data_IF_267842327057
#
_entry.id   IF_267842327057
#
_cell.length_a   1.000
_cell.length_b   1.000
_cell.length_c   1.000
_cell.angle_alpha   90.00
_cell.angle_beta   90.00
_cell.angle_gamma   90.00
#
_symmetry.space_group_name_H-M   'P 1'
#
loop_
_entity.id
_entity.type
_entity.pdbx_description
1 polymer ?
#
# COMPACT_ATOMS: atom_id res chain seq x y z
N UNK A 1 -60.79 15.54 24.01
CA UNK A 1 -61.74 16.47 22.99
C UNK A 1 -61.81 16.82 22.25
N UNK A 2 -62.78 16.38 21.45
CA UNK A 2 -62.81 16.88 19.72
C UNK A 2 -62.27 16.82 18.70
N UNK A 3 -61.90 15.77 17.88
CA UNK A 3 -62.24 15.57 16.26
C UNK A 3 -62.68 17.04 15.39
N UNK A 4 -61.91 16.57 14.40
CA UNK A 4 -62.61 16.00 13.28
C UNK A 4 -61.67 15.54 12.03
N UNK A 5 -62.09 15.17 11.02
CA UNK A 5 -61.97 14.77 9.71
C UNK A 5 -62.27 15.57 8.86
N UNK A 6 -61.91 15.93 7.57
CA UNK A 6 -62.01 15.63 6.35
C UNK A 6 -61.68 15.53 5.35
N UNK A 7 -62.31 14.67 4.49
CA UNK A 7 -61.47 13.88 3.09
C UNK A 7 -62.11 14.62 2.45
N UNK A 8 -61.43 14.96 0.93
CA UNK A 8 -62.08 15.15 -0.26
C UNK A 8 -61.68 14.70 -1.54
N UNK A 9 -62.37 13.58 -2.10
CA UNK A 9 -61.60 12.74 -3.35
C UNK A 9 -62.88 13.60 -4.77
N UNK A 10 -61.39 13.38 -5.82
CA UNK A 10 -62.58 13.03 -6.89
C UNK A 10 -61.25 13.80 -8.54
N UNK A 11 -61.20 13.33 -9.52
CA UNK A 11 -61.89 12.38 -9.61
C UNK A 11 -60.76 12.40 -11.27
N UNK A 12 -61.41 11.46 -11.77
CA UNK A 12 -60.54 10.44 -13.29
C UNK A 12 -61.03 11.70 -14.39
N UNK A 13 -59.47 11.32 -15.37
CA UNK A 13 -60.13 11.98 -17.13
C UNK A 13 -59.28 10.85 -17.88
N UNK A 14 -59.35 10.08 -18.13
CA UNK A 14 -58.84 8.82 -18.94
C UNK A 14 -58.71 9.65 -20.59
N UNK A 15 -57.59 9.86 -21.39
CA UNK A 15 -57.95 9.86 -22.79
C UNK A 15 -56.62 8.72 -23.36
N UNK A 16 -57.23 7.71 -23.74
CA UNK A 16 -56.39 6.55 -24.64
C UNK A 16 -56.25 7.45 -26.36
N UNK A 17 -54.91 7.30 -26.64
CA UNK A 17 -54.65 7.11 -28.41
C UNK A 17 -53.79 6.03 -28.36
N UNK A 18 -54.59 4.99 -28.95
CA UNK A 18 -53.89 3.64 -29.73
C UNK A 18 -53.53 4.38 -31.54
N UNK A 19 -51.85 4.09 -31.87
CA UNK A 19 -52.05 4.62 -32.83
C UNK A 19 -50.67 3.07 -33.51
N UNK A 20 -51.71 2.10 -33.82
CA UNK A 20 -50.59 1.44 -34.17
C UNK A 20 -49.89 1.43 -35.90
N UNK A 21 -48.65 1.38 -36.00
CA UNK A 21 -48.06 1.30 -37.03
C UNK A 21 -47.08 -0.03 -37.01
N UNK A 22 -47.51 -1.09 -38.05
CA UNK A 22 -46.49 -2.33 -38.40
C UNK A 22 -45.35 -2.17 -39.67
N UNK A 23 -44.15 -2.22 -39.22
CA UNK A 23 -43.53 -1.99 -40.85
C UNK A 23 -42.00 -2.86 -40.13
N UNK A 24 -42.33 -3.73 -41.22
CA UNK A 24 -41.48 -4.99 -41.57
C UNK A 24 -40.01 -5.04 -40.55
N UNK A 25 -39.33 -6.18 -40.26
CA UNK A 25 -38.10 -6.54 -40.66
C UNK A 25 -36.87 -5.82 -41.34
N UNK A 26 -36.13 -5.74 -40.41
CA UNK A 26 -34.43 -5.64 -40.50
C UNK A 26 -33.76 -6.29 -38.77
N UNK A 27 -33.23 -7.35 -39.45
CA UNK A 27 -32.13 -7.94 -38.45
C UNK A 27 -31.10 -7.06 -38.04
N UNK A 28 -30.93 -5.97 -37.41
CA UNK A 28 -30.14 -5.39 -37.05
C UNK A 28 -28.96 -5.44 -35.62
N UNK A 29 -27.97 -6.27 -35.66
CA UNK A 29 -27.42 -6.36 -34.08
C UNK A 29 -27.59 -4.94 -33.62
N UNK A 30 -28.11 -5.16 -32.12
CA UNK A 30 -28.13 -4.44 -31.02
C UNK A 30 -26.67 -4.18 -30.82
N UNK A 31 -25.68 -3.17 -31.58
CA UNK A 31 -24.45 -2.17 -31.09
C UNK A 31 -25.15 -1.66 -30.00
N UNK A 32 -25.00 -1.84 -28.52
CA UNK A 32 -25.35 -0.62 -27.58
C UNK A 32 -24.52 0.73 -27.98
N UNK A 33 -24.65 1.57 -28.53
CA UNK A 33 -23.79 2.35 -29.38
C UNK A 33 -24.14 3.47 -28.73
N UNK A 34 -24.42 4.20 -27.22
CA UNK A 34 -24.76 5.15 -26.49
C UNK A 34 -23.60 4.96 -25.59
N UNK A 35 -22.96 6.33 -25.06
CA UNK A 35 -22.19 6.71 -23.70
C UNK A 35 -21.97 5.96 -22.54
N UNK A 36 -20.48 4.78 -22.53
CA UNK A 36 -20.06 3.84 -21.81
C UNK A 36 -19.77 4.93 -20.00
N UNK A 37 -20.75 4.36 -19.11
CA UNK A 37 -20.27 5.02 -17.75
C UNK A 37 -19.40 4.23 -17.30
N UNK A 38 -18.26 4.08 -16.53
CA UNK A 38 -17.36 3.23 -16.24
C UNK A 38 -17.18 3.10 -14.22
N UNK A 39 -18.05 2.87 -13.67
CA UNK A 39 -17.57 2.99 -12.01
C UNK A 39 -16.00 2.81 -11.39
N UNK A 40 -15.53 3.87 -11.20
CA UNK A 40 -14.31 3.86 -10.29
C UNK A 40 -14.41 4.07 -8.72
N UNK A 41 -14.44 2.55 -8.12
CA UNK A 41 -14.25 2.87 -6.80
C UNK A 41 -12.87 3.36 -6.31
N UNK A 42 -12.82 4.61 -5.53
CA UNK A 42 -10.97 4.87 -5.35
C UNK A 42 -10.79 4.71 -3.49
N UNK A 43 -10.49 4.05 -3.05
CA UNK A 43 -10.21 4.61 -1.85
C UNK A 43 -8.87 5.69 -1.29
N UNK A 44 -8.57 6.98 -2.26
CA UNK A 44 -7.87 7.53 -1.74
C UNK A 44 -8.13 8.41 -0.77
N UNK A 45 -7.38 8.64 0.30
CA UNK A 45 -7.97 9.35 1.77
C UNK A 45 -7.34 10.45 1.80
N UNK A 46 -6.75 11.58 1.55
CA UNK A 46 -6.18 12.06 2.03
C UNK A 46 -6.26 13.01 0.83
N UNK A 47 -6.89 14.10 1.23
CA UNK A 47 -7.93 15.79 0.43
C UNK A 47 -6.77 15.69 -0.77
N UNK A 48 -5.30 15.94 -1.27
CA UNK A 48 -4.73 15.93 -2.11
C UNK A 48 -4.92 15.09 -3.27
N UNK A 49 -5.12 13.79 -2.59
CA UNK A 49 -4.75 12.38 -3.47
C UNK A 49 -6.29 12.38 -4.56
N UNK A 50 -7.74 12.88 -3.52
CA UNK A 50 -8.76 12.83 -3.66
C UNK A 50 -8.54 13.84 -4.89
N UNK A 51 -8.01 14.92 -4.81
CA UNK A 51 -8.08 15.95 -6.02
C UNK A 51 -7.15 15.80 -7.01
N UNK A 52 -5.96 15.09 -7.03
CA UNK A 52 -5.22 14.15 -7.84
C UNK A 52 -6.40 13.13 -8.71
N UNK A 53 -7.18 12.40 -7.82
CA UNK A 53 -7.48 11.15 -9.03
C UNK A 53 -8.94 11.79 -9.76
N UNK A 54 -9.33 13.01 -9.03
CA UNK A 54 -10.53 13.90 -9.34
C UNK A 54 -10.30 14.49 -11.04
N UNK A 55 -9.07 15.11 -10.83
CA UNK A 55 -8.27 15.72 -12.15
C UNK A 55 -8.01 14.98 -12.90
N UNK A 56 -7.28 13.84 -12.63
CA UNK A 56 -7.13 12.59 -13.75
C UNK A 56 -8.16 12.31 -14.41
N UNK A 57 -9.22 12.00 -14.00
CA UNK A 57 -10.67 11.17 -14.31
C UNK A 57 -11.05 12.58 -15.29
N UNK A 58 -11.51 13.69 -14.75
CA UNK A 58 -11.75 14.79 -15.54
C UNK A 58 -11.06 15.17 -16.98
N UNK A 59 -9.82 14.90 -17.35
CA UNK A 59 -9.02 14.74 -17.95
C UNK A 59 -9.54 13.76 -18.92
N UNK A 60 -9.57 12.57 -18.49
CA UNK A 60 -10.02 11.26 -19.45
C UNK A 60 -11.52 11.26 -19.85
N UNK A 61 -12.15 12.31 -18.91
CA UNK A 61 -13.69 12.45 -19.27
C UNK A 61 -13.63 13.47 -20.15
N UNK A 62 -12.95 14.37 -20.04
CA UNK A 62 -12.96 15.66 -21.48
C UNK A 62 -12.35 15.02 -22.89
N UNK A 63 -11.52 13.84 -22.82
CA UNK A 63 -10.67 13.70 -24.44
C UNK A 63 -11.61 12.71 -24.32
N UNK A 64 -12.29 11.79 -23.98
CA UNK A 64 -13.23 10.20 -24.47
C UNK A 64 -14.72 10.40 -24.14
N UNK A 65 -15.51 10.93 -24.93
CA UNK A 65 -16.78 11.50 -24.52
C UNK A 65 -17.46 10.30 -24.70
N UNK A 66 -17.14 9.48 -25.12
CA UNK A 66 -17.81 8.31 -25.28
C UNK A 66 -17.67 7.04 -24.13
N UNK A 67 -16.89 7.35 -23.63
CA UNK A 67 -16.51 6.54 -22.31
C UNK A 67 -16.11 7.19 -20.91
N UNK A 68 -17.03 8.10 -20.12
CA UNK A 68 -16.88 8.55 -18.77
C UNK A 68 -16.47 7.51 -17.92
N UNK A 69 -15.64 7.80 -17.45
CA UNK A 69 -15.69 7.40 -15.91
C UNK A 69 -16.22 8.15 -14.37
N UNK A 70 -17.20 7.82 -13.63
CA UNK A 70 -17.47 7.96 -12.51
C UNK A 70 -16.89 7.51 -11.51
N UNK A 71 -16.03 8.61 -10.59
CA UNK A 71 -15.42 8.01 -8.98
C UNK A 71 -16.07 7.60 -7.85
N UNK A 72 -16.40 7.03 -7.64
CA UNK A 72 -17.14 6.40 -6.06
C UNK A 72 -15.99 6.34 -4.95
N UNK A 73 -16.32 7.28 -4.18
CA UNK A 73 -15.04 7.01 -3.16
C UNK A 73 -16.05 6.28 -2.16
N UNK A 74 -14.76 5.49 -1.52
CA UNK A 74 -14.64 4.98 -0.51
C UNK A 74 -14.02 5.14 0.69
N UNK A 75 -13.74 4.39 1.63
CA UNK A 75 -13.10 4.49 2.47
C UNK A 75 -12.24 3.06 3.06
N UNK A 76 -11.26 2.81 3.59
CA UNK A 76 -10.46 1.77 4.05
C UNK A 76 -10.86 1.10 5.07
N UNK A 77 -11.66 1.50 5.64
CA UNK A 77 -12.68 0.52 6.84
C UNK A 77 -13.16 -0.84 5.98
N UNK A 78 -12.93 -1.66 6.32
CA UNK A 78 -13.48 -2.91 5.86
C UNK A 78 -13.77 -3.45 4.19
N UNK A 79 -12.63 -2.32 3.84
CA UNK A 79 -12.75 -2.22 2.08
C UNK A 79 -13.13 -4.04 1.41
N UNK A 80 -12.18 -4.64 2.28
CA UNK A 80 -12.09 -5.62 1.77
C UNK A 80 -13.68 -6.57 1.84
N UNK A 81 -14.06 -6.72 2.71
CA UNK A 81 -15.67 -7.21 3.31
C UNK A 81 -16.50 -6.81 2.76
N UNK A 82 -16.26 -5.27 2.21
CA UNK A 82 -17.42 -4.47 0.93
C UNK A 82 -17.14 -5.11 0.17
N UNK A 83 -15.76 -4.81 -0.72
CA UNK A 83 -15.44 -5.68 -2.49
C UNK A 83 -15.84 -6.98 -2.40
N UNK A 84 -15.77 -8.32 -1.38
CA UNK A 84 -15.94 -9.34 -1.59
C UNK A 84 -17.77 -9.52 -1.65
N UNK A 85 -18.29 -8.84 -0.55
CA UNK A 85 -19.86 -8.60 -0.63
C UNK A 85 -20.30 -8.11 -2.02
N UNK A 86 -19.88 -7.06 -2.69
CA UNK A 86 -20.21 -6.90 -4.03
C UNK A 86 -20.39 -7.41 -5.15
N UNK A 87 -18.53 -8.50 -5.29
CA UNK A 87 -18.66 -9.39 -6.28
C UNK A 87 -19.46 -10.35 -6.00
N UNK A 88 -19.66 -11.03 -4.59
CA UNK A 88 -20.68 -11.99 -4.30
C UNK A 88 -21.82 -11.39 -5.13
N UNK A 89 -22.74 -10.33 -4.88
CA UNK A 89 -24.09 -9.84 -5.65
C UNK A 89 -23.89 -9.41 -6.97
N UNK A 90 -22.38 -9.20 -7.97
CA UNK A 90 -22.64 -8.95 -9.15
C UNK A 90 -22.79 -7.40 -9.37
N UNK A 91 -22.42 -6.73 -8.12
CA UNK A 91 -22.63 -5.29 -7.85
C UNK A 91 -21.34 -4.58 -7.32
N UNK A 92 -20.15 -5.19 -7.72
CA UNK A 92 -18.57 -4.20 -7.53
C UNK A 92 -18.60 -3.49 -8.83
N UNK A 93 -17.83 -2.65 -8.88
CA UNK A 93 -17.49 -1.74 -9.64
C UNK A 93 -16.88 -2.10 -10.89
N UNK A 94 -16.58 -1.37 -11.74
CA UNK A 94 -15.40 -1.63 -13.36
C UNK A 94 -14.05 -1.62 -12.72
N UNK A 95 -14.02 -0.69 -11.70
CA UNK A 95 -12.54 -0.44 -11.84
C UNK A 95 -12.41 0.00 -10.20
N UNK A 96 -11.68 -1.09 -9.37
CA UNK A 96 -11.27 -0.91 -8.39
C UNK A 96 -10.16 -0.68 -8.04
N UNK A 97 -10.32 0.20 -6.97
CA UNK A 97 -8.80 0.87 -5.71
C UNK A 97 -8.47 -0.24 -5.01
N UNK A 98 -7.53 -1.26 -4.75
CA UNK A 98 -6.94 -1.87 -3.38
C UNK A 98 -5.74 -2.14 -3.71
N UNK A 99 -5.08 -2.38 -2.39
CA UNK A 99 -3.70 -2.67 -2.13
C UNK A 99 -3.45 -4.27 -2.51
N UNK A 100 -2.17 -4.55 -3.07
CA UNK A 100 -1.91 -5.68 -3.35
C UNK A 100 -1.65 -7.26 -2.84
N UNK A 101 -1.54 -6.44 -1.37
CA UNK A 101 -2.02 -7.92 -0.39
C UNK A 101 -3.55 -8.62 -0.44
N UNK A 102 -4.56 -7.93 -0.98
CA UNK A 102 -5.90 -7.96 -0.98
C UNK A 102 -6.58 -8.44 -2.51
N UNK A 103 -5.86 -7.88 -3.26
CA UNK A 103 -5.69 -8.77 -4.90
C UNK A 103 -5.67 -9.65 -5.39
N UNK A 104 -4.80 -10.67 -4.57
CA UNK A 104 -4.02 -11.92 -4.79
C UNK A 104 -5.32 -12.83 -4.38
N UNK A 105 -6.06 -12.79 -2.89
CA UNK A 105 -7.41 -13.23 -3.16
C UNK A 105 -8.60 -13.24 -4.31
N UNK A 106 -8.89 -12.07 -4.55
CA UNK A 106 -9.62 -11.57 -5.57
C UNK A 106 -9.57 -12.36 -6.79
N UNK A 107 -8.39 -12.24 -7.34
CA UNK A 107 -7.93 -12.98 -8.40
C UNK A 107 -8.06 -14.31 -8.54
N UNK A 108 -7.80 -15.10 -7.35
CA UNK A 108 -7.86 -16.72 -6.97
C UNK A 108 -9.59 -17.34 -6.95
N UNK A 109 -10.10 -15.97 -6.43
CA UNK A 109 -11.51 -16.33 -6.78
C UNK A 109 -11.89 -15.95 -8.26
N UNK A 110 -11.55 -15.55 -8.91
CA UNK A 110 -11.42 -14.82 -10.31
C UNK A 110 -12.70 -13.75 -10.47
N UNK A 111 -12.54 -12.78 -9.57
CA UNK A 111 -13.03 -11.75 -9.70
C UNK A 111 -12.57 -10.46 -10.31
N UNK A 112 -11.20 -10.84 -10.81
CA UNK A 112 -10.62 -9.94 -11.67
C UNK A 112 -10.06 -10.19 -12.69
N UNK A 113 -10.39 -9.32 -13.69
CA UNK A 113 -10.21 -9.46 -15.44
C UNK A 113 -8.41 -9.84 -15.62
N UNK A 114 -7.92 -10.45 -16.42
CA UNK A 114 -7.17 -10.60 -17.09
C UNK A 114 -6.40 -9.40 -18.08
N UNK A 115 -5.44 -8.47 -17.64
CA UNK A 115 -4.92 -7.27 -17.99
C UNK A 115 -3.99 -7.60 -19.14
N UNK A 116 -3.12 -8.80 -19.16
CA UNK A 116 -2.21 -8.95 -19.79
C UNK A 116 -1.94 -8.45 -21.20
N UNK A 117 -2.90 -8.73 -21.69
CA UNK A 117 -3.08 -8.03 -23.21
C UNK A 117 -2.78 -6.97 -23.24
N UNK A 118 -3.58 -6.19 -22.00
CA UNK A 118 -3.70 -4.39 -22.43
C UNK A 118 -2.30 -3.73 -22.18
N UNK A 119 -1.41 -4.57 -21.04
CA UNK A 119 -0.26 -3.75 -20.77
C UNK A 119 0.99 -3.58 -21.84
N UNK A 120 1.22 -2.91 -22.30
CA UNK A 120 1.90 -2.65 -23.80
C UNK A 120 3.61 -3.12 -22.82
N UNK A 121 4.44 -3.53 -23.74
CA UNK A 121 5.65 -4.41 -23.06
C UNK A 121 6.36 -2.99 -22.87
N UNK A 122 6.48 -1.72 -23.38
CA UNK A 122 6.92 -0.56 -22.84
C UNK A 122 6.44 -0.63 -21.57
N UNK A 123 5.15 -0.25 -21.51
CA UNK A 123 4.76 0.31 -19.79
C UNK A 123 5.42 -0.89 -18.54
N UNK A 124 5.37 -2.83 -19.56
CA UNK A 124 5.97 -3.53 -18.37
C UNK A 124 7.43 -3.80 -18.46
N UNK A 125 8.11 -3.12 -19.31
CA UNK A 125 9.40 -2.81 -18.79
C UNK A 125 9.45 -1.25 -17.98
N UNK A 126 8.86 -0.70 -18.13
CA UNK A 126 8.89 0.62 -17.16
C UNK A 126 8.55 0.24 -15.44
N UNK A 127 7.90 -0.68 -15.34
CA UNK A 127 7.46 -1.66 -13.98
C UNK A 127 8.87 -2.16 -13.40
N UNK A 128 9.34 -1.76 -11.95
CA UNK A 128 10.30 -2.79 -11.67
C UNK A 128 9.51 -4.40 -11.57
N UNK A 129 10.66 -5.34 -11.64
CA UNK A 129 9.78 -6.62 -11.95
C UNK A 129 9.44 -6.95 -10.30
N UNK A 130 9.61 -6.99 -9.59
CA UNK A 130 9.37 -7.12 -7.97
C UNK A 130 8.03 -6.43 -7.84
N UNK A 131 8.21 -5.49 -8.07
CA UNK A 131 6.45 -4.81 -8.47
C UNK A 131 5.39 -5.26 -9.28
N UNK A 132 5.55 -5.77 -10.44
CA UNK A 132 5.18 -6.20 -11.66
C UNK A 132 4.90 -7.75 -10.96
N UNK A 133 5.46 -8.41 -10.15
CA UNK A 133 5.12 -9.85 -9.92
C UNK A 133 4.59 -9.84 -8.56
N UNK A 134 4.11 -8.51 -7.98
CA UNK A 134 3.00 -8.14 -7.07
C UNK A 134 1.70 -8.38 -7.13
N UNK A 135 1.68 -8.09 -9.00
CA UNK A 135 0.27 -7.68 -9.23
C UNK A 135 -0.18 -9.08 -10.28
N UNK A 136 0.77 -9.98 -10.56
CA UNK A 136 0.48 -11.14 -11.54
C UNK A 136 0.44 -12.25 -10.14
N UNK A 137 -0.96 -13.23 -10.77
CA UNK A 137 -1.16 -14.09 -10.09
C UNK A 137 -1.71 -15.26 -11.23
N UNK A 138 -1.10 -16.44 -11.15
CA UNK A 138 -0.87 -17.69 -12.47
C UNK A 138 -0.80 -16.85 -13.58
N UNK A 139 0.16 -16.38 -13.94
CA UNK A 139 1.02 -15.37 -14.61
C UNK A 139 -0.06 -14.53 -15.72
N UNK A 140 -0.90 -14.40 -15.24
CA UNK A 140 -1.98 -13.03 -15.32
C UNK A 140 -1.65 -11.63 -14.86
N UNK A 141 -1.50 -10.83 -15.52
CA UNK A 141 -1.58 -9.38 -14.65
C UNK A 141 -2.82 -8.53 -14.19
N UNK A 142 -3.41 -9.18 -13.04
CA UNK A 142 -4.75 -9.16 -12.92
C UNK A 142 -4.96 -7.39 -12.13
N UNK A 143 -3.70 -6.37 -12.17
CA UNK A 143 -3.89 -5.54 -11.88
C UNK A 143 -2.52 -4.14 -12.73
N UNK A 144 -3.09 -2.58 -12.37
CA UNK A 144 -2.01 -2.10 -12.51
C UNK A 144 -1.24 -1.36 -11.18
N UNK A 145 -0.08 -1.55 -10.80
CA UNK A 145 0.52 -0.94 -9.89
C UNK A 145 0.28 0.45 -10.22
N UNK A 146 0.01 1.41 -8.57
CA UNK A 146 0.25 2.82 -9.04
C UNK A 146 1.15 3.53 -7.85
N UNK A 147 0.96 2.92 -6.38
CA UNK A 147 1.94 3.84 -5.78
C UNK A 147 2.57 2.70 -4.68
N UNK A 148 3.79 3.28 -4.04
CA UNK A 148 4.57 2.17 -3.22
C UNK A 148 4.96 3.17 -2.15
N UNK A 149 5.33 2.44 -0.77
CA UNK A 149 5.84 3.25 -0.12
C UNK A 149 6.87 2.09 0.55
N UNK A 150 8.25 2.70 1.15
CA UNK A 150 9.07 2.01 1.61
C UNK A 150 9.68 2.28 3.33
N UNK A 151 10.01 1.61 4.09
CA UNK A 151 10.44 1.84 5.17
C UNK A 151 11.89 2.57 5.36
N UNK A 152 11.89 3.93 5.93
CA UNK A 152 12.71 4.64 6.07
C UNK A 152 13.24 5.15 7.44
N UNK A 153 14.08 5.71 7.12
CA UNK A 153 15.17 5.84 8.63
C UNK A 153 14.74 7.91 8.65
N UNK A 154 13.84 8.53 9.49
CA UNK A 154 14.39 9.53 9.75
C UNK A 154 15.05 10.09 10.89
N UNK A 155 16.02 11.17 10.62
CA UNK A 155 16.97 11.56 11.91
C UNK A 155 17.17 13.27 11.89
N UNK A 156 16.96 13.36 13.24
CA UNK A 156 17.17 15.06 13.91
C UNK A 156 18.37 14.85 13.99
N UNK A 157 18.94 15.61 12.86
CA UNK A 157 20.70 15.94 12.28
C UNK A 157 21.26 16.35 13.30
N UNK A 158 20.59 17.25 14.23
CA UNK A 158 21.20 17.99 15.50
C UNK A 158 21.32 17.10 16.42
N UNK A 159 21.09 16.11 16.98
CA UNK A 159 20.68 15.23 17.52
C UNK A 159 21.48 14.20 17.52
N UNK A 160 22.30 13.91 16.15
CA UNK A 160 23.31 12.89 15.59
C UNK A 160 24.54 13.86 15.80
N UNK A 161 24.81 14.63 14.95
CA UNK A 161 25.72 15.69 15.85
C UNK A 161 26.20 15.77 16.83
N UNK A 162 25.30 16.31 17.58
CA UNK A 162 25.27 16.73 19.11
C UNK A 162 26.03 15.11 19.74
N UNK A 163 25.39 14.20 19.49
CA UNK A 163 25.98 12.94 20.08
C UNK A 163 27.14 12.29 19.45
N UNK A 164 27.98 13.12 18.56
CA UNK A 164 29.15 12.67 18.10
C UNK A 164 29.35 11.59 16.54
N UNK A 165 27.46 11.34 16.25
CA UNK A 165 27.34 10.37 15.16
C UNK A 165 27.67 11.42 13.98
N UNK A 166 28.02 10.79 12.81
CA UNK A 166 28.03 11.16 11.74
C UNK A 166 26.64 11.00 10.82
N UNK A 167 25.93 11.65 10.04
CA UNK A 167 24.97 11.28 9.02
C UNK A 167 24.94 10.46 8.07
N UNK A 168 24.96 9.55 7.69
CA UNK A 168 25.14 8.52 6.56
C UNK A 168 24.75 9.32 5.47
N UNK A 169 25.75 9.51 4.54
CA UNK A 169 25.67 9.84 2.95
C UNK A 169 26.04 9.05 1.44
N UNK A 170 26.56 7.77 2.01
CA UNK A 170 26.09 6.74 0.87
C UNK A 170 25.27 7.00 0.10
N UNK A 171 25.02 5.73 -0.84
CA UNK A 171 23.48 5.32 -1.77
C UNK A 171 23.03 4.54 -0.83
N UNK A 172 23.39 3.79 -0.05
CA UNK A 172 22.97 3.12 1.12
C UNK A 172 23.53 2.60 2.19
N UNK A 173 22.64 2.71 3.87
CA UNK A 173 24.05 2.02 4.38
C UNK A 173 23.11 0.40 5.20
N UNK A 174 24.34 0.49 6.43
CA UNK A 174 23.79 -1.20 6.69
C UNK A 174 23.14 -1.29 8.05
N UNK A 175 22.31 -2.05 8.42
CA UNK A 175 21.73 -2.39 9.43
C UNK A 175 22.31 -2.42 11.25
N UNK A 176 23.80 -2.51 10.55
CA UNK A 176 25.31 -2.68 11.51
C UNK A 176 25.87 -0.40 12.01
N UNK A 177 25.54 -0.30 10.88
CA UNK A 177 25.68 1.26 10.91
C UNK A 177 24.55 1.76 11.24
N UNK A 178 23.15 1.35 11.09
CA UNK A 178 21.77 1.95 11.99
C UNK A 178 22.02 1.63 13.64
N UNK A 179 22.55 0.19 13.63
CA UNK A 179 22.73 -0.04 15.24
C UNK A 179 23.29 1.26 15.78
N UNK A 180 24.74 0.98 15.48
CA UNK A 180 25.70 2.11 15.85
C UNK A 180 25.47 3.76 16.08
N UNK A 181 25.08 3.96 14.98
CA UNK A 181 24.32 5.20 15.38
C UNK A 181 23.52 5.48 16.42
N UNK A 182 22.30 4.14 16.62
CA UNK A 182 21.36 4.28 17.44
C UNK A 182 22.55 4.39 19.11
N UNK A 183 23.08 3.38 19.18
CA UNK A 183 23.72 3.17 20.70
C UNK A 183 24.89 4.61 20.48
N UNK A 184 25.33 5.36 19.51
CA UNK A 184 25.70 6.13 19.69
C UNK A 184 25.47 7.63 20.05
N UNK A 185 23.76 7.74 19.50
CA UNK A 185 22.49 8.54 20.14
C UNK A 185 22.38 8.58 21.24
N UNK A 186 22.36 7.16 22.15
CA UNK A 186 21.75 6.65 23.27
C UNK A 186 22.63 7.35 24.63
N UNK A 187 22.15 8.92 24.43
CA UNK A 187 22.82 9.74 26.06
C UNK A 187 22.27 10.24 26.87
N UNK A 188 22.65 11.06 27.52
CA UNK A 188 21.60 12.09 28.27
C UNK A 188 20.40 11.97 28.17
N UNK A 189 19.52 11.04 28.69
CA UNK A 189 18.33 10.56 28.82
C UNK A 189 17.59 10.72 27.61
N UNK A 190 18.32 10.59 26.81
CA UNK A 190 17.63 10.03 25.07
C UNK A 190 17.69 8.89 24.62
N UNK A 191 17.35 8.61 23.47
CA UNK A 191 17.72 6.96 22.58
C UNK A 191 17.72 7.19 21.24
N UNK A 192 18.37 6.37 20.94
CA UNK A 192 18.84 6.47 19.29
C UNK A 192 17.94 5.76 18.66
N UNK A 193 16.83 5.41 18.99
CA UNK A 193 16.16 5.28 18.13
C UNK A 193 14.35 5.20 18.99
N UNK A 194 13.74 5.64 17.93
CA UNK A 194 11.97 5.21 18.02
C UNK A 194 11.39 4.25 16.77
N UNK A 195 10.84 3.06 17.21
CA UNK A 195 9.78 2.58 16.41
C UNK A 195 9.12 1.90 16.65
N UNK A 196 7.57 2.22 15.64
CA UNK A 196 5.97 1.70 16.43
C UNK A 196 6.74 0.49 15.55
N UNK A 197 6.06 0.01 16.96
CA UNK A 197 5.92 -1.72 16.12
C UNK A 197 4.79 -2.41 17.20
N UNK A 198 3.68 -2.05 16.99
CA UNK A 198 2.63 -2.32 17.98
C UNK A 198 1.72 -3.60 17.06
N UNK A 199 2.43 -3.72 15.84
CA UNK A 199 1.87 -4.43 14.37
C UNK A 199 2.90 -4.60 14.24
N UNK A 200 4.16 -5.25 14.38
CA UNK A 200 5.24 -5.69 13.91
C UNK A 200 5.28 -6.77 12.62
N UNK A 201 4.90 -7.71 12.55
CA UNK A 201 4.70 -8.46 11.68
C UNK A 201 4.72 -7.78 10.08
N UNK A 202 4.05 -6.80 9.71
CA UNK A 202 4.15 -6.56 8.20
C UNK A 202 5.20 -5.53 8.01
N UNK A 203 6.11 -5.21 8.66
CA UNK A 203 7.43 -4.68 8.78
C UNK A 203 8.39 -5.52 8.67
N UNK A 204 8.59 -6.46 9.55
CA UNK A 204 9.47 -7.74 9.76
C UNK A 204 9.21 -8.74 8.59
N UNK A 205 8.07 -8.61 7.89
CA UNK A 205 7.96 -9.38 6.59
C UNK A 205 8.63 -8.62 5.39
N UNK A 206 8.62 -7.41 5.96
CA UNK A 206 8.33 -6.61 4.56
C UNK A 206 9.38 -6.23 4.11
N UNK A 207 10.39 -6.12 5.83
CA UNK A 207 12.16 -6.11 5.51
C UNK A 207 12.95 -7.43 5.76
N UNK A 208 12.43 -8.47 5.75
CA UNK A 208 12.99 -9.81 6.13
C UNK A 208 14.03 -9.75 4.26
N UNK A 209 13.37 -9.35 3.37
CA UNK A 209 14.05 -9.87 1.53
C UNK A 209 15.70 -8.98 1.84
N UNK A 210 16.44 -7.69 2.46
CA UNK A 210 17.75 -7.24 3.02
C UNK A 210 18.42 -8.85 3.30
N UNK A 211 17.77 -9.57 4.54
CA UNK A 211 18.43 -10.37 4.87
C UNK A 211 18.09 -12.11 3.79
N UNK A 212 18.03 -12.07 3.22
CA UNK A 212 16.93 -12.76 2.65
C UNK A 212 15.97 -13.88 2.95
N UNK A 213 15.50 -13.73 3.94
CA UNK A 213 14.48 -14.26 3.99
C UNK A 213 12.83 -13.67 3.81
N UNK A 214 12.15 -14.64 3.28
CA UNK A 214 10.77 -14.69 2.18
C UNK A 214 9.66 -15.11 3.27
N UNK A 215 10.08 -15.67 4.07
CA UNK A 215 8.52 -16.38 5.02
C UNK A 215 7.78 -17.52 4.16
N UNK A 216 7.34 -16.76 2.94
CA UNK A 216 6.55 -17.50 2.06
C UNK A 216 6.66 -17.93 0.57
N UNK A 217 6.40 -19.12 -0.02
CA UNK A 217 6.38 -19.81 -0.87
C UNK A 217 5.34 -20.31 -1.03
N UNK A 218 5.09 -20.25 -2.72
CA UNK A 218 3.86 -20.58 -3.06
C UNK A 218 2.65 -19.85 -3.19
N UNK A 219 1.17 -20.25 -3.54
CA UNK A 219 0.31 -19.69 -3.54
C UNK A 219 -1.18 -20.07 -2.66
N UNK A 220 -1.96 -19.36 -2.29
CA UNK A 220 -3.21 -19.54 -1.68
C UNK A 220 -2.96 -20.26 -0.12
N UNK A 221 -4.14 -21.91 -0.44
CA UNK A 221 -3.93 -22.45 0.77
C UNK A 221 -2.71 -23.31 1.24
N UNK A 222 -2.11 -23.45 -0.13
CA UNK A 222 -0.44 -24.03 -0.44
C UNK A 222 0.51 -23.59 -0.23
N UNK A 223 0.19 -22.49 0.14
CA UNK A 223 1.34 -21.70 0.87
C UNK A 223 2.05 -22.47 1.90
N UNK A 224 3.56 -22.18 1.73
CA UNK A 224 4.44 -22.93 2.82
C UNK A 224 4.87 -21.94 3.42
N UNK A 225 5.32 -22.02 4.95
CA UNK A 225 6.13 -20.75 5.11
C UNK A 225 7.33 -21.34 6.10
N UNK A 226 8.46 -20.39 5.75
CA UNK A 226 9.82 -20.76 5.90
C UNK A 226 10.22 -19.87 7.40
N UNK A 227 10.89 -20.40 8.13
CA UNK A 227 11.10 -19.37 9.46
C UNK A 227 12.75 -19.76 9.98
N UNK A 228 13.61 -19.17 9.03
CA UNK A 228 15.09 -19.52 9.15
C UNK A 228 15.89 -18.26 9.21
N UNK A 229 17.24 -18.26 9.43
CA UNK A 229 17.97 -17.20 9.72
C UNK A 229 17.68 -15.87 9.19
N UNK A 230 17.34 -15.81 8.09
CA UNK A 230 16.79 -14.46 6.86
C UNK A 230 15.82 -13.94 7.73
N UNK A 231 14.44 -14.95 8.02
CA UNK A 231 13.33 -14.55 8.60
C UNK A 231 13.79 -14.07 10.07
N UNK A 232 14.68 -14.62 10.52
CA UNK A 232 14.80 -13.61 12.13
C UNK A 232 15.61 -13.05 12.56
N UNK A 233 16.73 -12.49 11.13
CA UNK A 233 17.78 -11.42 11.49
C UNK A 233 17.09 -10.15 11.84
N UNK A 234 16.01 -9.34 11.70
CA UNK A 234 15.80 -8.30 11.93
C UNK A 234 15.05 -8.39 13.36
N UNK A 235 14.24 -9.12 13.67
CA UNK A 235 13.11 -9.72 14.87
C UNK A 235 14.64 -9.88 16.00
N UNK A 236 15.98 -10.12 15.52
CA UNK A 236 16.72 -11.00 16.89
C UNK A 236 17.51 -9.33 16.55
N UNK A 237 17.69 -8.45 15.63
CA UNK A 237 18.59 -7.11 15.90
C UNK A 237 17.55 -6.33 16.03
N UNK A 238 16.63 -5.90 16.21
CA UNK A 238 15.69 -5.31 16.95
C UNK A 238 16.21 -5.77 18.59
N UNK A 239 15.75 -6.68 18.49
CA UNK A 239 15.35 -7.37 20.33
C UNK A 239 16.92 -6.56 21.11
N UNK A 240 18.40 -7.59 20.06
CA UNK A 240 19.17 -6.82 20.68
C UNK A 240 19.80 -5.31 21.05
N UNK A 241 18.95 -4.66 19.95
CA UNK A 241 18.55 -2.58 20.56
C UNK A 241 18.17 -2.85 21.58
N UNK A 242 17.04 -3.12 21.72
CA UNK A 242 16.32 -3.10 22.91
C UNK A 242 17.04 -3.61 23.94
N UNK A 243 16.88 -4.52 24.10
CA UNK A 243 17.43 -5.68 25.55
C UNK A 243 18.85 -5.60 26.06
N UNK A 244 19.65 -5.32 24.83
CA UNK A 244 21.15 -5.24 25.05
C UNK A 244 21.70 -4.00 24.86
N UNK A 245 21.50 -3.53 23.93
CA UNK A 245 22.46 -2.44 23.61
C UNK A 245 21.24 -0.79 24.67
N UNK A 246 20.12 -0.98 24.56
CA UNK A 246 18.86 -0.21 25.37
C UNK A 246 18.75 1.08 23.89
N UNK A 247 19.38 0.80 23.12
CA UNK A 247 19.05 1.90 21.91
C UNK A 247 17.72 2.36 21.74
N UNK A 248 16.76 2.01 21.75
CA UNK A 248 15.61 1.99 21.52
C UNK A 248 14.58 2.55 22.48
N UNK A 249 13.97 3.36 22.50
CA UNK A 249 12.67 3.85 23.98
C UNK A 249 11.56 3.04 23.68
N UNK A 250 12.03 2.00 24.64
CA UNK A 250 11.40 0.83 24.52
C UNK A 250 9.19 1.25 24.37
N UNK A 251 8.58 2.56 24.89
CA UNK A 251 7.14 2.52 24.70
C UNK A 251 6.91 2.38 23.13
N UNK A 252 7.79 2.88 22.22
CA UNK A 252 7.66 3.17 21.09
C UNK A 252 7.57 1.75 20.35
N UNK A 253 7.87 0.65 20.94
CA UNK A 253 7.48 -0.77 20.44
C UNK A 253 6.07 -1.06 20.27
N UNK A 254 5.76 -0.61 21.44
CA UNK A 254 4.06 -1.14 21.64
C UNK A 254 3.00 0.24 21.14
N UNK A 255 3.74 1.12 20.40
CA UNK A 255 2.78 2.27 19.46
C UNK A 255 2.61 1.78 18.17
N UNK A 256 1.52 2.50 17.43
CA UNK A 256 1.96 2.66 15.90
C UNK A 256 2.44 3.83 15.43
N UNK A 257 2.77 3.23 14.10
CA UNK A 257 4.19 3.94 13.37
C UNK A 257 3.99 5.33 14.12
N UNK A 258 2.93 6.11 13.83
CA UNK A 258 2.50 7.47 13.62
C UNK A 258 2.65 8.42 15.00
N UNK A 259 2.04 7.07 16.16
CA UNK A 259 2.38 7.44 17.65
C UNK A 259 3.81 7.56 18.13
N UNK A 260 4.73 6.52 17.62
CA UNK A 260 5.87 7.01 17.26
C UNK A 260 6.75 7.84 16.96
N UNK A 261 6.27 8.83 16.10
CA UNK A 261 6.40 10.30 15.78
C UNK A 261 6.83 11.30 16.58
N UNK A 262 5.98 11.20 18.06
CA UNK A 262 6.05 12.57 19.31
C UNK A 262 6.92 12.21 19.58
N UNK A 263 7.62 11.10 19.97
CA UNK A 263 9.05 10.95 21.00
C UNK A 263 10.20 11.55 19.64
N UNK A 264 9.95 11.57 18.36
CA UNK A 264 10.95 12.18 17.54
C UNK A 264 10.97 13.71 17.77
N UNK A 265 9.72 13.71 17.69
CA UNK A 265 9.08 15.54 17.36
C UNK A 265 9.41 16.18 18.74
N UNK A 266 9.25 15.09 20.07
CA UNK A 266 10.15 16.13 21.50
C UNK A 266 11.50 15.90 21.39
N UNK A 267 12.29 15.14 20.05
CA UNK A 267 13.40 15.03 20.55
C UNK A 267 13.99 13.97 21.62
N UNK A 268 13.37 13.16 22.37
CA UNK A 268 13.52 12.03 22.50
C UNK A 268 14.14 10.89 22.18
N UNK A 269 13.94 10.63 20.95
CA UNK A 269 14.80 9.71 20.04
C UNK A 269 15.43 10.49 19.11
N UNK A 270 16.87 9.93 18.57
CA UNK A 270 17.20 10.76 17.57
C UNK A 270 17.08 9.95 16.51
N UNK A 271 16.60 9.04 15.99
CA UNK A 271 15.74 8.83 14.89
C UNK A 271 14.66 8.09 14.76
N UNK A 272 13.84 7.79 13.59
CA UNK A 272 12.70 6.76 13.70
C UNK A 272 12.59 5.98 12.37
N UNK A 273 12.26 4.51 12.05
CA UNK A 273 11.83 4.11 11.26
C UNK A 273 10.07 4.19 11.17
N UNK A 274 9.82 4.53 10.08
CA UNK A 274 8.65 4.91 9.04
C UNK A 274 8.10 4.50 8.13
N UNK A 275 7.16 4.48 7.80
CA UNK A 275 7.08 4.85 5.63
C UNK A 275 6.76 6.01 5.14
N UNK A 276 7.57 5.84 4.20
CA UNK A 276 7.99 6.96 3.56
C UNK A 276 7.28 8.05 3.37
N UNK A 277 5.67 7.78 3.60
CA UNK A 277 4.80 8.65 3.03
C UNK A 277 4.44 9.60 4.77
N UNK A 278 5.14 9.30 5.06
CA UNK A 278 5.09 9.98 7.13
C UNK A 278 6.41 11.10 6.92
N UNK A 279 6.73 11.22 5.33
CA UNK A 279 8.07 12.64 5.28
C UNK A 279 7.02 13.76 4.97
N UNK A 280 5.26 13.34 4.56
CA UNK A 280 4.41 14.80 4.39
C UNK A 280 3.93 15.03 5.69
N UNK A 281 3.78 14.56 6.83
CA UNK A 281 3.66 14.28 8.54
C UNK A 281 4.72 15.39 8.73
N UNK A 282 5.87 14.75 8.54
CA UNK A 282 7.15 15.09 9.49
C UNK A 282 7.26 16.45 9.26
N UNK A 283 7.00 16.90 7.62
CA UNK A 283 7.34 17.96 7.17
C UNK A 283 6.12 19.18 7.52
N UNK A 284 5.08 18.98 7.84
CA UNK A 284 3.98 19.80 7.86
C UNK A 284 3.72 19.62 9.61
N UNK A 285 3.85 18.82 10.33
CA UNK A 285 3.57 18.61 11.51
C UNK A 285 5.04 18.79 12.52
N UNK A 286 5.63 18.63 12.53
CA UNK A 286 7.40 19.27 13.29
C UNK A 286 7.79 20.17 13.47
N UNK A 287 8.25 20.26 14.65
CA UNK A 287 8.86 21.80 14.88
C UNK A 287 9.57 22.58 14.50
N UNK A 288 9.44 23.34 14.04
CA UNK A 288 10.44 23.95 12.43
C UNK A 288 11.66 24.60 12.78
N UNK A 289 12.70 24.00 14.52
CA UNK A 289 13.77 24.01 14.62
C UNK A 289 14.04 22.54 14.71
N UNK A 290 13.02 21.29 13.99
CA UNK A 290 13.68 20.47 13.97
C UNK A 290 14.17 19.95 12.60
N UNK A 291 15.80 20.09 12.72
CA UNK A 291 16.50 19.78 11.31
C UNK A 291 16.61 18.19 10.58
N UNK A 292 15.48 17.69 10.38
CA UNK A 292 15.45 16.41 10.28
C UNK A 292 16.04 15.94 8.93
N UNK A 293 16.48 14.55 8.80
CA UNK A 293 16.67 14.07 7.09
C UNK A 293 16.23 12.90 7.19
N UNK A 294 16.00 12.31 5.87
CA UNK A 294 15.84 10.67 5.82
C UNK A 294 16.91 10.14 5.52
N UNK A 295 17.44 8.98 6.01
CA UNK A 295 18.77 8.38 6.24
C UNK A 295 18.44 7.52 4.78
N UNK A 296 19.87 7.00 4.29
CA UNK A 296 20.05 6.01 2.92
C UNK A 296 19.65 5.08 3.30
N UNK A 297 19.03 4.24 1.96
CA UNK A 297 18.16 2.92 2.37
C UNK A 297 19.54 2.13 2.83
N UNK A 298 18.25 1.54 3.92
CA UNK A 298 18.83 0.24 4.71
C UNK A 298 19.74 -1.19 3.88
N UNK A 299 20.65 -1.60 3.74
CA UNK A 299 21.38 -3.14 3.21
C UNK A 299 21.49 -4.08 4.62
N UNK A 300 21.12 -5.00 4.29
CA UNK A 300 20.99 -6.01 4.60
C UNK A 300 22.34 -7.14 4.02
N UNK A 301 22.41 -8.56 4.74
CA UNK A 301 23.80 -8.79 3.96
C UNK A 301 23.34 -9.23 2.35
N UNK A 302 22.07 -9.98 2.30
CA UNK A 302 21.41 -9.82 0.65
C UNK A 302 21.01 -8.48 -0.30
N UNK A 303 21.71 -7.37 0.22
CA UNK A 303 20.99 -5.71 -0.47
C UNK A 303 19.99 -5.13 0.28
N UNK A 304 19.99 -3.67 -0.12
CA UNK A 304 18.80 -2.69 0.43
C UNK A 304 17.52 -3.34 -0.40
N UNK A 305 17.07 -4.92 -0.21
CA UNK A 305 15.81 -5.17 -0.61
C UNK A 305 15.01 -4.89 0.49
N UNK A 306 13.66 -4.52 0.22
CA UNK A 306 12.12 -4.80 0.40
C UNK A 306 10.88 -5.09 -0.03
N UNK A 307 10.42 -5.67 0.19
CA UNK A 307 9.00 -6.35 -0.02
C UNK A 307 7.97 -5.36 -0.72
N UNK A 308 7.73 -5.21 -1.86
CA UNK A 308 6.55 -4.39 -2.67
C UNK A 308 5.37 -4.41 -2.53
N UNK A 309 4.62 -3.93 -1.95
CA UNK A 309 2.80 -3.75 -1.39
C UNK A 309 2.38 -2.72 -2.41
N UNK A 310 2.25 -2.73 -3.49
CA UNK A 310 1.76 -1.65 -4.04
C UNK A 310 0.10 -1.40 -3.98
N UNK A 311 -0.02 0.47 -3.89
CA UNK A 311 -1.72 0.17 -4.35
C UNK A 311 -1.87 -0.13 -5.54
N UNK A 312 -3.07 -0.60 -5.77
CA UNK A 312 -3.45 -0.86 -7.64
C UNK A 312 -4.64 -0.62 -8.29
N UNK A 313 -4.97 -0.40 -9.34
CA UNK A 313 -6.06 -0.29 -10.39
C UNK A 313 -6.36 -1.84 -10.66
N UNK A 314 -7.66 -2.57 -10.61
CA UNK A 314 -8.22 -3.75 -11.07
C UNK A 314 -9.27 -3.32 -12.10
N UNK A 315 -9.48 -4.11 -12.27
CA UNK A 315 -10.92 -4.55 -13.47
C UNK A 315 -11.66 -5.46 -12.91
N UNK A 316 -13.28 -5.28 -12.30
CA UNK A 316 -13.98 -6.52 -12.28
C UNK A 316 -14.23 -7.17 -14.09
N UNK A 317 -13.77 -8.71 -13.76
CA UNK A 317 -13.96 -9.36 -14.66
C UNK A 317 -15.41 -9.36 -15.24
N UNK A 318 -17.01 -8.96 -14.21
CA UNK A 318 -17.93 -8.99 -15.12
C UNK A 318 -18.17 -8.11 -15.31
N UNK A 319 -17.21 -7.16 -15.28
CA UNK A 319 -17.65 -5.83 -16.16
C UNK A 319 -17.92 -5.84 -17.38
N UNK A 320 -18.99 -5.44 -18.15
CA UNK A 320 -18.93 -5.16 -19.52
C UNK A 320 -17.99 -4.37 -20.49
N UNK A 321 -17.51 -3.84 -19.46
CA UNK A 321 -16.96 -2.97 -20.42
C UNK A 321 -15.37 -2.98 -20.07
N UNK A 322 -14.39 -4.12 -20.10
CA UNK A 322 -13.10 -4.53 -19.60
C UNK A 322 -12.05 -3.88 -20.49
N UNK A 323 -12.33 -3.67 -21.72
CA UNK A 323 -11.68 -2.88 -22.35
C UNK A 323 -11.49 -1.36 -22.22
N UNK A 324 -12.72 -1.20 -22.09
CA UNK A 324 -13.02 0.35 -21.87
C UNK A 324 -11.61 0.89 -20.71
N UNK A 325 -12.31 0.11 -19.53
CA UNK A 325 -11.72 0.14 -18.17
C UNK A 325 -10.04 -0.22 -18.40
N UNK A 326 -9.83 -0.93 -19.44
CA UNK A 326 -8.47 -1.04 -19.15
C UNK A 326 -7.79 0.03 -20.20
N UNK A 327 -8.02 0.85 -20.99
CA UNK A 327 -7.56 1.75 -21.73
C UNK A 327 -7.20 3.12 -20.44
N UNK A 328 -8.64 3.10 -19.80
CA UNK A 328 -8.62 4.38 -18.72
C UNK A 328 -7.11 3.63 -17.54
N UNK A 329 -6.81 2.41 -17.47
CA UNK A 329 -6.07 1.97 -16.40
C UNK A 329 -4.96 2.36 -16.98
N UNK A 330 -4.88 2.61 -18.43
CA UNK A 330 -3.59 2.93 -19.42
C UNK A 330 -3.31 3.92 -19.25
N UNK A 331 -4.19 5.13 -19.19
CA UNK A 331 -4.02 6.48 -19.27
C UNK A 331 -3.90 7.01 -17.89
N UNK A 332 -4.58 6.30 -16.86
CA UNK A 332 -4.26 6.76 -15.32
C UNK A 332 -2.67 6.55 -14.97
N UNK A 333 -2.41 5.34 -15.63
CA UNK A 333 -1.08 4.96 -14.63
C UNK A 333 -0.02 5.79 -16.05
N UNK A 334 -0.27 6.93 -16.83
CA UNK A 334 0.81 7.07 -17.53
C UNK A 334 2.03 8.09 -16.75
N UNK A 335 3.10 8.21 -17.42
CA UNK A 335 4.42 9.08 -16.31
C UNK A 335 3.39 10.24 -15.76
N UNK A 336 2.82 10.89 -16.22
CA UNK A 336 2.54 12.22 -15.73
C UNK A 336 1.41 12.29 -14.64
N UNK A 337 0.44 11.43 -14.53
CA UNK A 337 -0.99 11.11 -13.88
C UNK A 337 0.08 10.43 -12.33
N UNK A 338 0.49 8.76 -12.85
CA UNK A 338 1.35 8.73 -11.68
C UNK A 338 2.27 9.77 -10.94
N UNK A 339 3.24 10.09 -11.67
CA UNK A 339 3.96 11.19 -10.66
C UNK A 339 3.05 12.69 -10.13
N UNK A 340 1.81 13.16 -10.48
CA UNK A 340 0.96 13.87 -10.02
C UNK A 340 0.22 13.69 -8.66
N UNK A 341 -0.12 11.75 -8.83
CA UNK A 341 -0.67 11.33 -7.69
C UNK A 341 0.04 11.15 -6.84
N UNK A 342 1.18 10.37 -7.32
CA UNK A 342 2.29 10.02 -5.95
C UNK A 342 2.56 11.54 -5.47
N UNK A 343 2.91 12.63 -6.12
CA UNK A 343 3.16 13.88 -5.18
C UNK A 343 2.42 14.31 -4.45
N UNK A 344 0.82 14.25 -4.83
CA UNK A 344 0.09 14.39 -3.52
C UNK A 344 -0.45 13.76 -2.43
N UNK A 345 -0.39 12.62 -3.27
CA UNK A 345 -0.45 11.09 -2.14
C UNK A 345 0.85 11.27 -1.43
N UNK A 346 2.52 11.92 -1.27
CA UNK A 346 3.35 11.03 -1.38
C UNK A 346 4.16 10.19 -0.61
N UNK A 347 3.71 9.25 -1.90
CA UNK A 347 4.33 7.82 -1.94
C UNK A 347 4.98 7.41 -3.32
N UNK A 348 5.86 6.37 -3.77
CA UNK A 348 6.48 6.37 -4.37
C UNK A 348 5.50 5.93 -6.05
N UNK A 349 6.00 6.62 -6.87
CA UNK A 349 5.68 6.17 -8.16
C UNK A 349 5.81 4.62 -8.07
N UNK A 350 4.95 3.35 -8.36
CA UNK A 350 5.30 2.14 -9.29
C UNK A 350 6.20 2.28 -10.73
N UNK A 351 6.20 2.97 -11.47
CA UNK A 351 7.13 3.28 -12.48
C UNK A 351 7.99 4.01 -12.51
N UNK A 352 9.10 3.28 -13.01
CA UNK A 352 10.15 3.85 -13.10
C UNK A 352 10.35 5.33 -13.27
N UNK A 353 9.49 5.82 -14.91
CA UNK A 353 9.58 6.73 -15.83
C UNK A 353 8.88 8.07 -14.69
N UNK A 354 7.98 7.64 -13.89
CA UNK A 354 7.47 8.51 -12.60
C UNK A 354 8.13 9.06 -11.93
N UNK A 355 8.41 7.80 -11.45
CA UNK A 355 9.49 8.11 -10.49
C UNK A 355 10.88 9.03 -10.58
N UNK A 356 11.78 8.95 -11.81
CA UNK A 356 12.36 9.79 -12.37
C UNK A 356 11.99 11.09 -12.37
N UNK A 357 10.64 11.48 -12.98
CA UNK A 357 9.55 12.96 -13.17
C UNK A 357 9.57 13.33 -12.12
N UNK A 358 9.17 12.68 -10.76
CA UNK A 358 9.16 13.24 -9.90
C UNK A 358 9.86 13.67 -8.78
N UNK A 359 11.75 13.25 -9.12
CA UNK A 359 12.48 13.65 -8.65
C UNK A 359 13.25 14.58 -9.07
N UNK A 360 13.21 14.50 -10.78
CA UNK A 360 13.19 16.24 -10.96
C UNK A 360 12.67 17.23 -10.50
N UNK A 361 11.46 17.02 -10.68
CA UNK A 361 10.72 17.87 -9.84
C UNK A 361 10.45 18.34 -7.79
N UNK A 362 10.91 16.77 -7.71
CA UNK A 362 11.13 17.21 -5.66
C UNK A 362 11.93 16.65 -5.15
N UNK A 363 13.53 16.43 -6.01
CA UNK A 363 14.89 15.93 -5.76
C UNK A 363 15.38 16.96 -4.62
N UNK A 364 15.22 17.89 -4.88
CA UNK A 364 15.52 18.84 -4.24
C UNK A 364 14.64 19.40 -2.76
N UNK A 365 13.56 19.03 -2.56
CA UNK A 365 13.05 18.92 -1.58
C UNK A 365 13.56 18.26 -0.48
N UNK A 366 13.74 18.44 0.87
CA UNK A 366 14.09 17.38 2.15
C UNK A 366 13.60 16.30 1.82
N UNK A 367 14.59 15.59 1.93
CA UNK A 367 14.17 13.97 2.24
C UNK A 367 13.50 13.24 0.67
N UNK A 368 13.37 13.86 -0.49
CA UNK A 368 12.12 12.98 -1.19
C UNK A 368 13.16 12.42 -2.11
N UNK A 369 14.60 12.48 -2.71
CA UNK A 369 15.56 11.73 -3.42
C UNK A 369 15.92 10.67 -2.56
N UNK A 370 15.65 10.50 -1.42
CA UNK A 370 16.58 9.50 -0.44
C UNK A 370 15.05 8.55 -0.73
N UNK A 371 13.90 8.81 -0.29
CA UNK A 371 12.21 8.04 -0.66
C UNK A 371 12.33 7.41 -1.77
N UNK A 372 12.43 8.53 -3.10
CA UNK A 372 12.48 8.18 -4.35
C UNK A 372 13.26 6.76 -4.73
N UNK A 373 14.64 7.06 -4.35
CA UNK A 373 15.52 6.35 -5.07
C UNK A 373 15.27 4.86 -3.80
N UNK A 374 14.76 5.01 -2.76
CA UNK A 374 14.55 3.67 -1.93
C UNK A 374 13.66 2.59 -3.10
N UNK A 375 12.56 3.02 -3.71
CA UNK A 375 11.83 2.97 -4.50
C UNK A 375 12.30 1.51 -5.50
N UNK A 376 13.56 2.15 -5.44
CA UNK A 376 14.55 1.12 -6.44
C UNK A 376 14.51 -0.20 -5.94
N UNK A 377 14.60 -0.53 -4.63
CA UNK A 377 14.94 -1.29 -4.27
C UNK A 377 13.80 -2.69 -3.31
N UNK A 378 12.91 -2.20 -3.99
CA UNK A 378 11.25 -2.76 -3.73
C UNK A 378 11.26 -3.81 -4.81
N UNK A 379 11.51 -5.09 -3.61
CA UNK A 379 11.61 -6.56 -4.25
C UNK A 379 10.04 -7.18 -4.08
N UNK A 380 10.03 -8.38 -4.90
CA UNK A 380 8.24 -9.54 -5.01
C UNK A 380 8.52 -9.74 -3.42
N UNK A 381 7.07 -9.92 -3.20
CA UNK A 381 6.72 -10.30 -1.81
C UNK A 381 5.75 -11.46 -1.31
N UNK A 382 5.91 -12.47 -1.68
CA UNK A 382 5.45 -13.60 -1.75
C UNK A 382 4.65 -13.88 -0.72
N UNK A 383 4.27 -13.13 0.84
CA UNK A 383 3.49 -13.28 1.69
C UNK A 383 1.83 -12.79 0.78
N UNK A 384 2.39 -11.91 0.15
CA UNK A 384 0.69 -11.12 -0.92
C UNK A 384 -0.06 -12.40 -1.02
N UNK A 385 0.62 -13.35 -1.77
CA UNK A 385 0.02 -14.87 -2.56
C UNK A 385 -0.30 -15.66 -1.57
N UNK A 386 -0.21 -15.88 0.00
CA UNK A 386 -0.54 -16.42 0.79
C UNK A 386 -1.79 -16.38 1.58
N UNK A 387 -3.06 -17.16 1.07
CA UNK A 387 -4.11 -17.39 1.54
C UNK A 387 -5.03 -16.40 3.02
N UNK A 388 -3.85 -17.51 3.91
CA UNK A 388 -4.35 -17.42 5.33
C UNK A 388 -3.38 -16.12 6.10
N UNK A 389 -2.49 -15.40 5.28
CA UNK A 389 -1.39 -14.37 5.50
C UNK A 389 -2.13 -13.38 6.54
N UNK A 390 -3.25 -13.07 6.28
CA UNK A 390 -4.02 -11.97 7.10
C UNK A 390 -4.52 -12.48 8.43
N UNK A 391 -5.04 -13.74 8.60
CA UNK A 391 -5.23 -14.62 9.38
C UNK A 391 -3.82 -14.82 10.93
N UNK A 392 -3.09 -15.07 9.79
CA UNK A 392 -1.42 -15.44 10.67
C UNK A 392 -0.77 -14.91 11.56
N UNK A 393 -0.91 -13.17 10.17
CA UNK A 393 -0.32 -11.83 10.47
C UNK A 393 -1.03 -11.50 12.22
N UNK A 394 -2.44 -11.33 12.26
CA UNK A 394 -3.50 -10.94 13.23
C UNK A 394 -3.42 -11.83 14.28
N UNK A 395 -3.87 -12.91 14.31
CA UNK A 395 -3.38 -13.87 15.57
C UNK A 395 -1.98 -15.02 15.84
N UNK A 396 -1.49 -14.75 14.96
CA UNK A 396 -0.48 -15.66 15.19
C UNK A 396 1.01 -15.28 15.28
N UNK A 397 2.03 -14.43 14.28
CA UNK A 397 2.69 -13.88 14.42
C UNK A 397 2.87 -12.16 15.31
N UNK A 398 2.06 -11.26 14.95
CA UNK A 398 2.06 -10.55 15.51
C UNK A 398 2.12 -10.15 17.52
N UNK A 399 1.53 -11.43 18.02
CA UNK A 399 1.50 -11.38 19.44
C UNK A 399 2.76 -12.39 19.63
N UNK A 400 3.46 -13.24 18.74
CA UNK A 400 4.77 -13.42 19.13
C UNK A 400 5.62 -12.77 18.69
N UNK A 401 5.73 -11.95 17.68
CA UNK A 401 7.10 -11.18 18.15
C UNK A 401 6.87 -9.58 18.89
N UNK A 402 5.68 -9.25 20.04
CA UNK A 402 5.65 -8.79 20.86
C UNK A 402 5.77 -9.30 22.22
N UNK A 403 5.31 -10.39 22.40
CA UNK A 403 5.98 -11.54 23.66
C UNK A 403 8.21 -11.73 23.60
N UNK A 404 8.18 -11.96 22.02
CA UNK A 404 9.70 -11.50 21.74
C UNK A 404 10.71 -10.36 22.28
N UNK A 405 9.96 -9.26 21.86
CA UNK A 405 10.82 -7.86 21.71
C UNK A 405 10.33 -7.61 22.94
N UNK A 406 9.18 -8.27 24.02
CA UNK A 406 9.07 -7.71 25.23
C UNK A 406 10.02 -9.42 26.27
N UNK A 407 10.94 -9.94 25.68
CA UNK A 407 11.96 -10.58 26.51
C UNK A 407 10.85 -11.93 27.20
N UNK A 408 9.82 -12.19 26.79
CA UNK A 408 9.27 -13.35 26.97
C UNK A 408 9.00 -14.70 26.87
N UNK A 409 9.60 -14.38 25.67
CA UNK A 409 9.74 -15.50 24.73
C UNK A 409 11.59 -15.60 24.17
N UNK A 410 11.86 -16.93 23.80
CA UNK A 410 13.33 -17.14 23.16
C UNK A 410 13.21 -17.12 21.48
N UNK A 411 14.11 -16.70 20.61
CA UNK A 411 13.91 -16.82 19.20
C UNK A 411 14.17 -18.19 18.81
N UNK A 412 14.21 -19.02 19.73
CA UNK A 412 13.82 -20.61 19.11
C UNK A 412 12.55 -20.57 19.29
N UNK A 413 11.53 -20.33 20.45
CA UNK A 413 10.29 -20.22 20.90
C UNK A 413 9.10 -19.45 19.37
N UNK A 414 9.72 -18.41 19.11
CA UNK A 414 9.33 -17.26 18.13
C UNK A 414 9.09 -18.18 17.32
N UNK A 415 10.25 -18.31 16.23
CA UNK A 415 10.41 -19.07 15.32
C UNK A 415 9.48 -20.41 14.84
N UNK A 416 9.42 -21.21 16.10
CA UNK A 416 8.42 -22.42 16.15
C UNK A 416 6.88 -22.16 15.87
N UNK A 417 6.30 -20.98 17.04
CA UNK A 417 5.06 -20.26 17.75
C UNK A 417 5.00 -19.51 15.91
N UNK A 418 5.49 -19.13 14.91
CA UNK A 418 5.24 -18.82 14.08
C UNK A 418 5.18 -20.14 12.33
N UNK A 419 5.56 -20.98 12.97
CA UNK A 419 5.79 -21.83 11.66
C UNK A 419 4.22 -23.13 12.28
N UNK A 420 3.99 -23.37 13.35
CA UNK A 420 3.00 -24.21 13.66
C UNK A 420 1.79 -23.23 13.53
N UNK A 421 1.68 -21.86 13.95
CA UNK A 421 0.74 -20.97 14.35
C UNK A 421 0.20 -21.11 12.54
N UNK A 422 0.83 -21.06 11.70
CA UNK A 422 0.61 -21.08 10.40
C UNK A 422 -0.24 -22.58 10.07
N UNK A 423 0.41 -23.88 10.70
CA UNK A 423 -0.22 -24.78 10.22
C UNK A 423 -1.34 -24.95 10.91
N UNK A 424 -1.97 -24.36 11.70
CA UNK A 424 -3.06 -24.16 12.34
C UNK A 424 -4.42 -23.61 12.12
N UNK A 425 -3.95 -22.17 11.46
CA UNK A 425 -4.49 -21.42 11.18
C UNK A 425 -5.72 -21.87 9.33
N UNK A 426 -7.23 -21.32 9.94
CA UNK A 426 -7.78 -21.69 9.06
C UNK A 426 -8.01 -23.44 9.07
N UNK A 427 -8.36 -24.44 10.47
CA UNK A 427 -8.91 -25.08 10.78
C UNK A 427 -10.00 -25.11 11.46
#
# INVERSE_FOLDING_TARGET
MKTRRAAIAASLALTSLLAAACGSGGDAGSGDGGPVTLTFQSLSDQPAAIAATNKIVGAWNQAHPDTQVKVVQAGWDSAYDKLITQFNAGTAPDIVHYEAAGIGPFAADGYLADLSSYLSEQKRADIPKGVLDSVTVDSKVVAYPTELQSYVVFANKKLLEQSGAQVPTGETMTWDQLRQLAKTATKDGKYGLGWGLSSPTATFVAMAPAFGGKYFEGTGDQAQISVGQGEMALPQLVHDMNATDHSILPVTLTQSGGKALAPFYAGQVAMTVQGSYQAANIEKDAPKDLDWVALPPIAGPAGPAQAANPQTLSVNKDSKHVEQAAKFLDFFTNTENLAALNEADTLIPASNSARDALDKKLGAKKGWSTILASGKYLTSAPYLFAGKYAQWKDTVATPAYQRFLANQIDANTLAQQLKDGWKSVGK
#
